data_IF_086993995504
#
_entry.id   IF_086993995504
#
_cell.length_a   1.000
_cell.length_b   1.000
_cell.length_c   1.000
_cell.angle_alpha   90.00
_cell.angle_beta   90.00
_cell.angle_gamma   90.00
#
_symmetry.space_group_name_H-M   'P 1'
#
loop_
_entity.id
_entity.type
_entity.pdbx_description
1 polymer ?
#
# COMPACT_ATOMS: atom_id res chain seq x y z
N UNK A 1 -18.18 14.62 -27.00
CA UNK A 1 -17.27 14.94 -27.28
C UNK A 1 -16.26 15.42 -26.34
N UNK A 2 -17.30 15.77 -25.15
CA UNK A 2 -17.03 17.39 -23.75
C UNK A 2 -16.65 16.31 -22.71
N UNK A 3 -16.49 14.98 -22.30
CA UNK A 3 -16.13 14.58 -21.22
C UNK A 3 -14.83 13.82 -21.26
N UNK A 4 -14.27 14.18 -22.35
CA UNK A 4 -12.51 13.42 -22.53
C UNK A 4 -11.72 14.94 -21.75
N UNK A 5 -12.06 16.01 -21.75
CA UNK A 5 -11.28 17.38 -22.14
C UNK A 5 -11.11 17.65 -20.64
N UNK A 6 -12.23 17.51 -20.04
CA UNK A 6 -12.21 17.74 -18.62
C UNK A 6 -11.98 16.80 -17.55
N UNK A 7 -11.37 15.59 -18.02
CA UNK A 7 -11.03 14.65 -17.45
C UNK A 7 -9.37 14.92 -17.40
N UNK A 8 -8.79 14.72 -18.39
CA UNK A 8 -7.23 15.08 -18.74
C UNK A 8 -6.40 16.21 -17.93
N UNK A 9 -8.29 17.87 -17.72
CA UNK A 9 -7.29 18.17 -17.44
C UNK A 9 -7.31 18.51 -15.28
N UNK A 10 -7.99 17.74 -15.27
CA UNK A 10 -8.48 16.58 -14.02
C UNK A 10 -7.39 15.92 -13.25
N UNK A 11 -6.85 15.18 -14.32
CA UNK A 11 -5.45 14.28 -13.77
C UNK A 11 -4.53 15.05 -13.94
N UNK A 12 -4.04 15.83 -14.85
CA UNK A 12 -3.04 16.95 -14.89
C UNK A 12 -3.05 17.95 -14.27
N UNK A 13 -3.72 18.36 -13.52
CA UNK A 13 -3.77 19.24 -12.20
C UNK A 13 -3.96 18.35 -10.96
N UNK A 14 -4.02 17.34 -10.59
CA UNK A 14 -3.91 16.60 -9.92
C UNK A 14 -1.97 16.55 -9.71
N UNK A 15 -1.63 16.14 -10.90
CA UNK A 15 0.08 16.10 -10.60
C UNK A 15 0.32 17.86 -10.33
N UNK A 16 0.21 18.52 -10.55
CA UNK A 16 0.74 19.90 -10.77
C UNK A 16 0.35 19.74 -9.13
N UNK A 17 -1.00 19.55 -7.90
CA UNK A 17 -0.96 19.38 -7.00
C UNK A 17 0.08 18.42 -6.21
N UNK A 18 0.53 17.22 -6.79
CA UNK A 18 1.37 16.84 -6.52
C UNK A 18 2.73 17.33 -6.31
N UNK A 19 2.83 17.73 -7.63
CA UNK A 19 4.45 17.98 -7.49
C UNK A 19 4.97 18.99 -6.73
N UNK A 20 3.32 20.07 -6.04
CA UNK A 20 3.74 21.32 -4.85
C UNK A 20 3.38 20.81 -3.85
N UNK A 21 3.13 18.89 -3.24
CA UNK A 21 2.65 18.47 -1.96
C UNK A 21 1.49 19.19 -1.71
N UNK A 22 0.47 19.80 -2.08
CA UNK A 22 -0.58 19.49 -2.24
C UNK A 22 -1.01 18.49 -2.43
N UNK A 23 -1.22 17.09 -1.26
CA UNK A 23 -1.45 16.29 -1.39
C UNK A 23 -3.35 16.03 -1.50
N UNK A 24 -3.86 16.37 -0.30
CA UNK A 24 -5.45 16.86 -0.06
C UNK A 24 -5.95 17.08 -1.27
N UNK A 25 -5.40 18.48 -1.62
CA UNK A 25 -6.18 19.01 -3.18
C UNK A 25 -5.98 17.92 -4.51
N UNK A 26 -4.68 17.28 -4.50
CA UNK A 26 -4.65 16.18 -5.47
C UNK A 26 -5.50 14.68 -5.39
N UNK A 27 -5.82 14.59 -4.32
CA UNK A 27 -6.64 14.00 -4.19
C UNK A 27 -7.54 13.75 -4.15
N UNK A 28 -8.44 14.59 -3.72
CA UNK A 28 -9.74 15.73 -4.32
C UNK A 28 -9.93 15.55 -5.30
N UNK A 29 -8.77 16.31 -6.69
CA UNK A 29 -9.14 16.33 -7.45
C UNK A 29 -9.27 15.02 -8.62
N UNK A 30 -8.25 13.89 -8.40
CA UNK A 30 -8.37 12.55 -8.32
C UNK A 30 -9.78 12.03 -7.81
N UNK A 31 -10.24 12.23 -6.98
CA UNK A 31 -11.71 11.77 -6.76
C UNK A 31 -12.65 12.22 -7.54
N UNK A 32 -12.89 13.38 -8.09
CA UNK A 32 -13.89 14.50 -8.75
C UNK A 32 -13.68 13.91 -10.14
N UNK A 33 -12.91 12.76 -10.34
CA UNK A 33 -12.84 12.46 -11.81
C UNK A 33 -13.76 11.19 -11.84
N UNK A 34 -14.69 10.87 -12.50
CA UNK A 34 -15.97 10.06 -12.89
C UNK A 34 -15.22 8.41 -13.01
N UNK A 35 -14.75 7.75 -12.01
CA UNK A 35 -14.34 6.35 -12.14
C UNK A 35 -15.44 5.61 -12.55
N UNK A 36 -16.55 5.75 -12.61
CA UNK A 36 -18.10 5.27 -12.62
C UNK A 36 -18.40 5.26 -14.07
N UNK A 37 -17.79 6.10 -14.72
CA UNK A 37 -18.59 6.36 -16.64
C UNK A 37 -18.48 5.25 -16.93
N UNK A 38 -19.27 4.95 -17.98
CA UNK A 38 -19.67 3.41 -18.73
C UNK A 38 -18.46 3.24 -19.34
N UNK A 39 -17.33 4.10 -20.08
CA UNK A 39 -16.29 3.64 -20.63
C UNK A 39 -15.29 3.04 -19.81
N UNK A 40 -14.52 3.60 -18.42
CA UNK A 40 -13.93 3.46 -17.54
C UNK A 40 -14.32 2.09 -16.34
N UNK A 41 -15.67 1.98 -16.38
CA UNK A 41 -16.02 0.65 -15.52
C UNK A 41 -15.53 -0.75 -16.10
N UNK A 42 -15.12 -0.40 -16.89
CA UNK A 42 -14.38 -1.60 -17.90
C UNK A 42 -13.13 -1.74 -17.73
N UNK A 43 -12.08 -0.89 -16.99
CA UNK A 43 -10.82 -0.96 -17.14
C UNK A 43 -10.85 -0.95 -15.18
N UNK A 44 -10.66 -2.30 -14.67
CA UNK A 44 -10.48 -2.63 -13.65
C UNK A 44 -8.58 -2.24 -12.75
N UNK A 45 -7.96 -2.09 -13.73
CA UNK A 45 -6.53 -2.06 -13.47
C UNK A 45 -6.74 -0.71 -13.60
N UNK A 46 -6.63 0.49 -14.07
CA UNK A 46 -6.95 1.97 -13.79
C UNK A 46 -7.97 1.97 -12.60
N UNK A 47 -9.43 1.70 -12.54
CA UNK A 47 -9.81 1.82 -11.01
C UNK A 47 -8.80 1.78 -10.10
N UNK A 48 -8.06 0.43 -9.92
CA UNK A 48 -7.61 -0.07 -8.74
C UNK A 48 -6.06 1.13 -8.74
N UNK A 49 -5.13 1.62 -9.51
CA UNK A 49 -4.43 2.13 -9.86
C UNK A 49 -4.62 3.61 -9.01
N UNK A 50 -5.82 4.75 -9.78
CA UNK A 50 -6.26 5.40 -8.90
C UNK A 50 -6.89 5.29 -7.34
N UNK A 51 -7.56 4.53 -7.11
CA UNK A 51 -8.07 3.96 -6.14
C UNK A 51 -6.29 3.72 -4.59
N UNK A 52 -5.50 3.33 -5.65
CA UNK A 52 -4.34 3.51 -5.17
C UNK A 52 -3.39 4.55 -4.68
N UNK A 53 -3.16 5.72 -5.50
CA UNK A 53 -3.00 7.01 -5.86
C UNK A 53 -3.56 7.25 -5.24
N UNK A 54 -4.87 7.64 -4.74
CA UNK A 54 -5.91 8.53 -3.97
C UNK A 54 -5.53 8.14 -2.87
N UNK A 55 -5.48 7.16 -2.07
CA UNK A 55 -4.86 6.28 -0.67
C UNK A 55 -3.47 7.03 -0.32
N UNK A 56 -2.70 6.76 -1.63
CA UNK A 56 -1.35 7.11 -1.21
C UNK A 56 -1.71 9.07 -0.95
N UNK A 57 -1.64 9.53 -1.83
CA UNK A 57 -2.39 11.29 -1.11
C UNK A 57 -2.45 11.26 0.16
N UNK A 58 -3.72 11.15 0.30
CA UNK A 58 -4.12 11.26 2.01
C UNK A 58 -3.46 10.75 3.02
N UNK A 59 -2.64 9.51 2.72
CA UNK A 59 -1.92 9.02 3.37
C UNK A 59 -0.90 10.39 3.54
N UNK A 60 -0.37 10.47 2.79
CA UNK A 60 1.09 11.83 2.80
C UNK A 60 0.43 12.73 3.57
N UNK A 61 -0.89 13.08 4.07
CA UNK A 61 -1.51 14.59 4.66
C UNK A 61 -1.62 13.60 6.22
N UNK A 62 -1.20 12.51 6.33
CA UNK A 62 -1.85 12.18 7.75
C UNK A 62 -3.29 11.96 7.77
N UNK A 63 -4.34 12.01 6.79
CA UNK A 63 -5.50 11.68 6.56
C UNK A 63 -6.17 10.14 6.42
N UNK A 64 -5.79 9.65 7.71
CA UNK A 64 -6.23 8.63 7.56
C UNK A 64 -7.24 7.75 7.29
N UNK A 65 -8.72 8.74 7.72
CA UNK A 65 -10.05 8.70 7.32
C UNK A 65 -10.06 8.37 5.75
N UNK A 66 -9.63 9.46 5.54
CA UNK A 66 -9.81 9.15 3.79
C UNK A 66 -9.19 8.51 2.87
N UNK A 67 -8.16 8.14 3.41
CA UNK A 67 -7.12 6.89 3.06
C UNK A 67 -7.70 5.56 3.11
N UNK A 68 -8.49 5.03 4.27
CA UNK A 68 -8.43 3.83 4.32
C UNK A 68 -9.63 3.87 3.31
N UNK A 69 -10.98 4.56 3.48
CA UNK A 69 -11.98 4.51 2.66
C UNK A 69 -11.41 4.24 1.27
N UNK A 70 -10.36 4.57 0.35
CA UNK A 70 -9.92 4.46 -0.96
C UNK A 70 -8.84 3.43 -0.84
N UNK A 71 -8.67 2.86 0.06
CA UNK A 71 -7.73 1.25 0.11
C UNK A 71 -8.63 0.27 0.36
N UNK A 72 -9.67 0.62 0.95
CA UNK A 72 -10.97 -0.56 1.22
C UNK A 72 -11.69 -0.79 -0.44
N UNK A 73 -11.26 0.64 -1.23
CA UNK A 73 -12.21 0.52 -2.82
C UNK A 73 -11.60 -0.60 -3.43
N UNK A 74 -9.95 -0.37 -3.30
CA UNK A 74 -8.84 -0.94 -3.66
C UNK A 74 -8.71 -2.52 -3.46
N UNK A 75 -8.88 -2.74 -2.31
CA UNK A 75 -9.37 -4.26 -1.98
C UNK A 75 -10.01 -5.00 -2.81
N UNK A 76 -11.24 -4.53 -2.92
CA UNK A 76 -11.92 -5.25 -4.40
C UNK A 76 -12.11 -5.64 -5.65
N UNK A 77 -10.84 -4.75 -5.73
CA UNK A 77 -10.10 -4.66 -7.34
C UNK A 77 -9.13 -5.94 -7.27
N UNK A 78 -8.39 -5.80 -6.12
CA UNK A 78 -7.13 -6.53 -6.05
C UNK A 78 -7.43 -8.08 -6.10
N UNK A 79 -8.35 -8.71 -5.64
CA UNK A 79 -8.92 -10.06 -5.73
C UNK A 79 -9.11 -10.27 -7.04
N UNK A 80 -8.96 -9.73 -8.30
CA UNK A 80 -9.22 -10.27 -9.79
C UNK A 80 -8.38 -9.47 -10.55
N UNK A 81 -7.06 -9.10 -9.89
CA UNK A 81 -5.98 -8.11 -10.81
C UNK A 81 -4.72 -9.30 -10.77
N UNK A 82 -4.13 -8.82 -12.35
CA UNK A 82 -2.94 -10.00 -12.35
C UNK A 82 -1.82 -8.56 -11.94
N UNK A 83 -2.03 -7.49 -11.78
CA UNK A 83 -1.09 -6.15 -11.67
C UNK A 83 -0.42 -6.40 -10.56
N UNK A 84 0.57 -7.55 -10.38
CA UNK A 84 1.52 -7.49 -9.36
C UNK A 84 2.02 -6.21 -8.59
N UNK A 85 2.44 -5.44 -9.24
CA UNK A 85 3.31 -4.30 -9.05
C UNK A 85 2.08 -3.01 -7.88
N UNK A 86 0.89 -3.29 -8.57
CA UNK A 86 -0.28 -2.39 -8.10
C UNK A 86 -1.14 -3.33 -6.54
N UNK A 87 -0.70 -4.69 -6.87
CA UNK A 87 -1.33 -5.42 -5.70
C UNK A 87 -0.08 -5.26 -4.44
N UNK A 88 1.20 -5.24 -4.73
CA UNK A 88 1.97 -5.14 -3.88
C UNK A 88 1.80 -3.40 -3.11
N UNK A 89 1.87 -2.31 -4.22
CA UNK A 89 1.66 -1.39 -3.65
C UNK A 89 0.09 -0.98 -2.88
N UNK A 90 -0.92 -1.97 -2.84
CA UNK A 90 -1.84 -2.09 -2.36
C UNK A 90 -1.61 -2.21 -0.86
N UNK A 91 -1.25 -3.53 -0.72
CA UNK A 91 -0.48 -4.54 0.38
C UNK A 91 0.55 -3.09 1.05
N UNK A 92 1.15 -2.18 0.61
CA UNK A 92 2.22 -1.54 1.61
C UNK A 92 1.66 -0.55 1.86
N UNK A 93 0.30 0.33 1.15
CA UNK A 93 -0.42 1.27 1.82
C UNK A 93 -1.40 1.04 2.84
N UNK A 94 -2.21 -0.31 2.81
CA UNK A 94 -2.76 -0.70 3.28
C UNK A 94 -2.18 -0.73 4.86
N UNK A 95 -1.09 -1.57 4.63
CA UNK A 95 -0.46 -1.63 6.23
C UNK A 95 -0.24 -0.55 6.43
N UNK A 96 0.54 1.01 5.84
CA UNK A 96 0.87 2.15 6.62
C UNK A 96 -0.11 2.83 7.21
N UNK A 97 -1.56 2.55 6.43
CA UNK A 97 -2.57 3.61 7.11
C UNK A 97 -2.84 2.32 8.20
N UNK A 98 -3.52 1.46 8.80
CA UNK A 98 -3.60 0.44 9.49
C UNK A 98 -2.73 1.02 10.94
N UNK A 99 -1.14 0.99 10.74
CA UNK A 99 -0.61 1.97 11.84
C UNK A 99 -0.75 3.32 12.02
N UNK A 100 -0.76 3.99 10.86
CA UNK A 100 -1.37 5.31 11.16
C UNK A 100 -2.47 5.36 12.01
N UNK A 101 -3.58 4.70 12.11
CA UNK A 101 -4.82 4.26 12.51
C UNK A 101 -5.06 3.90 13.98
N UNK A 102 -3.27 3.23 14.42
CA UNK A 102 -3.26 2.44 15.36
C UNK A 102 -3.78 0.69 15.32
N UNK A 103 -4.17 0.73 14.52
CA UNK A 103 -4.59 -1.01 14.52
C UNK A 103 -3.22 -1.83 14.08
N UNK A 104 -2.74 -1.46 15.02
CA UNK A 104 -1.20 -2.52 15.19
C UNK A 104 -0.99 -3.38 15.03
N UNK A 105 -2.37 -4.54 15.57
CA UNK A 105 -2.11 -5.85 15.16
C UNK A 105 -2.46 -6.34 14.10
N UNK A 106 -3.49 -5.84 13.24
CA UNK A 106 -3.80 -5.84 12.26
C UNK A 106 -2.42 -5.04 10.97
N UNK A 107 -1.94 -4.44 11.27
CA UNK A 107 -0.61 -3.58 10.40
C UNK A 107 0.22 -4.50 10.61
N UNK A 108 0.59 -5.29 11.88
CA UNK A 108 1.75 -5.96 11.99
C UNK A 108 1.61 -7.31 11.40
N UNK A 109 0.63 -7.60 11.01
CA UNK A 109 0.56 -8.79 10.34
C UNK A 109 0.42 -8.95 8.60
N UNK A 110 -0.18 -7.28 8.36
CA UNK A 110 0.56 -7.41 7.02
C UNK A 110 1.74 -6.65 6.59
N UNK A 111 2.18 -6.23 7.66
CA UNK A 111 3.96 -5.94 7.31
C UNK A 111 4.69 -7.15 7.38
N UNK A 112 4.32 -8.56 8.27
CA UNK A 112 4.78 -9.39 7.99
C UNK A 112 4.65 -10.33 6.88
N UNK A 113 3.07 -10.43 6.33
CA UNK A 113 2.91 -10.71 4.92
C UNK A 113 3.79 -10.59 3.74
N UNK A 114 3.93 -9.08 3.72
CA UNK A 114 5.08 -8.45 3.03
C UNK A 114 5.92 -9.14 2.85
N UNK A 115 6.51 -8.81 4.44
CA UNK A 115 8.27 -9.62 4.29
C UNK A 115 8.68 -10.90 4.13
N UNK A 116 7.36 -11.55 3.90
CA UNK A 116 7.68 -13.09 3.21
C UNK A 116 7.18 -13.61 1.86
N UNK A 117 7.91 -11.93 1.10
CA UNK A 117 7.52 -12.08 -0.18
C UNK A 117 8.98 -13.07 -0.90
N UNK A 118 8.50 -14.07 -1.39
CA UNK A 118 9.30 -15.23 -2.00
C UNK A 118 10.25 -14.34 -3.56
N UNK A 119 9.26 -14.76 -3.90
CA UNK A 119 8.89 -13.37 -5.61
C UNK A 119 9.63 -11.98 -5.80
N UNK A 120 10.95 -11.61 -5.68
CA UNK A 120 11.64 -10.88 -5.25
C UNK A 120 11.40 -9.92 -6.61
N UNK A 121 10.84 -11.13 -7.99
CA UNK A 121 10.94 -10.39 -9.14
C UNK A 121 9.65 -10.17 -9.29
N UNK A 122 9.10 -8.62 -9.60
CA UNK A 122 7.77 -8.38 -9.50
C UNK A 122 7.33 -8.01 -11.05
N UNK A 123 7.98 -7.36 -11.86
CA UNK A 123 8.10 -7.15 -13.50
C UNK A 123 9.79 -7.40 -14.06
N UNK A 124 9.64 -7.39 -15.35
CA UNK A 124 11.03 -8.55 -16.58
C UNK A 124 12.12 -7.28 -15.56
N UNK A 125 12.24 -6.10 -15.43
CA UNK A 125 12.68 -5.31 -15.04
C UNK A 125 13.04 -4.97 -13.76
N UNK A 126 11.98 -4.88 -12.76
CA UNK A 126 11.36 -4.26 -11.39
C UNK A 126 11.87 -5.48 -10.63
N UNK A 127 12.56 -5.32 -9.36
CA UNK A 127 12.99 -6.08 -7.91
C UNK A 127 12.83 -5.29 -7.02
N UNK A 128 12.12 -6.13 -5.64
CA UNK A 128 11.91 -6.18 -4.46
C UNK A 128 12.90 -6.22 -3.85
N UNK A 129 13.86 -4.61 -3.58
CA UNK A 129 15.37 -4.60 -2.55
C UNK A 129 14.63 -5.15 -1.23
N UNK A 130 15.86 -6.14 -0.92
CA UNK A 130 16.02 -6.96 0.14
C UNK A 130 15.91 -6.06 1.35
N UNK A 131 16.28 -4.61 1.77
CA UNK A 131 16.34 -3.90 2.12
C UNK A 131 14.36 -3.38 2.55
N UNK A 132 13.65 -3.26 1.61
CA UNK A 132 12.57 -3.30 1.69
C UNK A 132 11.49 -4.25 2.66
N UNK A 133 11.95 -5.62 2.21
CA UNK A 133 11.69 -6.47 3.15
C UNK A 133 11.73 -6.37 4.21
N UNK A 134 13.46 -6.18 4.78
CA UNK A 134 13.70 -6.10 6.36
C UNK A 134 13.24 -4.98 7.06
N UNK A 135 12.95 -3.89 6.15
CA UNK A 135 11.98 -2.63 6.69
C UNK A 135 10.20 -3.15 7.04
N UNK A 136 9.53 -3.84 6.12
CA UNK A 136 8.17 -4.52 6.27
C UNK A 136 8.42 -5.29 7.44
N UNK A 137 9.41 -5.95 7.80
CA UNK A 137 9.65 -7.19 8.54
C UNK A 137 10.00 -6.28 10.06
N UNK A 138 10.91 -5.38 9.95
CA UNK A 138 10.89 -4.60 11.35
C UNK A 138 9.55 -3.69 11.65
N UNK A 139 9.13 -3.03 10.59
CA UNK A 139 7.76 -2.27 11.21
C UNK A 139 6.56 -3.55 11.64
N UNK A 140 6.70 -4.70 11.39
CA UNK A 140 5.92 -5.64 11.77
C UNK A 140 6.17 -6.00 13.18
N UNK A 141 7.31 -5.94 14.27
CA UNK A 141 8.17 -5.92 15.07
C UNK A 141 7.65 -4.80 15.85
N UNK A 142 7.43 -3.60 15.51
CA UNK A 142 7.93 -2.68 16.02
C UNK A 142 6.07 -2.44 16.29
N UNK A 143 5.31 -2.32 15.19
CA UNK A 143 3.40 -2.19 15.58
C UNK A 143 3.26 -3.44 16.77
N UNK A 144 3.65 -4.83 16.09
CA UNK A 144 3.32 -5.91 17.69
C UNK A 144 3.68 -5.47 19.04
N UNK A 145 4.99 -4.72 18.93
CA UNK A 145 5.50 -3.95 20.16
C UNK A 145 4.72 -2.66 20.80
N UNK A 146 4.07 -2.43 19.69
CA UNK A 146 2.79 -1.03 20.46
C UNK A 146 1.68 -1.84 20.97
N UNK A 147 1.20 -3.07 20.18
CA UNK A 147 -0.20 -3.15 20.05
C UNK A 147 -0.90 -4.14 21.67
N UNK A 148 -0.14 -3.65 22.52
CA UNK A 148 -0.22 -3.99 23.95
C UNK A 148 -1.31 -4.96 24.63
N UNK A 149 -0.88 -6.52 24.50
CA UNK A 149 -2.16 -7.23 24.68
C UNK A 149 -1.74 -8.83 24.69
N UNK A 150 -2.38 -9.78 25.04
CA UNK A 150 -2.10 -11.22 25.32
C UNK A 150 -1.66 -11.80 23.73
N UNK A 151 -2.33 -11.06 22.81
CA UNK A 151 -2.80 -11.50 21.45
C UNK A 151 -0.96 -11.22 20.59
N UNK A 152 -0.78 -10.26 21.08
CA UNK A 152 0.59 -9.74 20.39
C UNK A 152 1.59 -10.79 21.66
N UNK A 153 1.67 -11.50 22.16
CA UNK A 153 2.81 -12.37 23.27
C UNK A 153 2.53 -13.54 21.73
N UNK A 154 1.32 -14.14 20.92
CA UNK A 154 1.48 -15.17 20.44
C UNK A 154 2.13 -15.10 19.35
N UNK A 155 2.13 -13.69 18.25
CA UNK A 155 2.23 -13.18 17.01
C UNK A 155 3.74 -12.69 17.42
N UNK A 156 4.35 -11.59 18.68
CA UNK A 156 5.39 -11.75 18.90
C UNK A 156 6.70 -12.84 18.47
N UNK A 157 6.09 -14.19 19.27
CA UNK A 157 6.84 -14.87 19.22
C UNK A 157 7.07 -15.62 17.87
N UNK A 158 6.30 -16.03 16.93
CA UNK A 158 6.19 -16.13 15.41
C UNK A 158 7.74 -14.96 14.98
N UNK A 159 7.26 -13.87 15.19
CA UNK A 159 7.83 -12.71 14.77
C UNK A 159 9.08 -12.81 14.92
N UNK A 160 9.49 -13.03 16.18
CA UNK A 160 11.05 -13.14 16.45
C UNK A 160 11.43 -14.09 15.97
N UNK A 161 11.14 -15.73 15.96
CA UNK A 161 11.66 -16.76 15.46
C UNK A 161 11.71 -16.23 13.91
N UNK A 162 11.01 -15.85 12.98
CA UNK A 162 10.90 -15.53 11.59
C UNK A 162 12.18 -14.74 11.46
N UNK A 163 12.24 -13.33 12.69
CA UNK A 163 13.48 -12.43 12.01
C UNK A 163 15.06 -13.00 12.72
N UNK A 164 14.58 -14.11 13.64
CA UNK A 164 16.09 -14.42 13.91
C UNK A 164 16.30 -15.76 12.52
N UNK A 165 15.66 -16.36 12.30
CA UNK A 165 15.50 -16.75 11.05
C UNK A 165 16.14 -16.44 9.81
N UNK A 166 15.79 -15.13 9.80
CA UNK A 166 16.17 -14.45 8.22
C UNK A 166 17.22 -13.65 8.44
N UNK A 167 17.69 -13.27 9.69
CA UNK A 167 19.17 -12.97 9.83
C UNK A 167 20.48 -14.33 10.16
N UNK A 168 19.82 -15.49 10.24
CA UNK A 168 20.79 -16.34 9.97
C UNK A 168 21.31 -16.84 8.57
N UNK A 169 19.97 -16.77 7.70
CA UNK A 169 19.95 -17.33 6.12
C UNK A 169 20.39 -15.80 4.94
N UNK A 170 20.21 -14.70 5.86
CA UNK A 170 20.83 -13.72 4.81
C UNK A 170 22.79 -13.62 5.80
N UNK A 171 23.60 -13.88 6.50
CA UNK A 171 24.42 -14.21 6.76
C UNK A 171 25.16 -15.98 6.22
N UNK A 172 24.44 -16.83 5.46
CA UNK A 172 24.97 -17.65 5.47
C UNK A 172 24.97 -17.61 3.93
N UNK A 173 24.19 -16.12 2.59
CA UNK A 173 24.54 -16.16 1.89
C UNK A 173 25.37 -15.05 1.48
N UNK A 174 26.41 -14.36 2.58
CA UNK A 174 27.37 -13.59 2.52
C UNK A 174 28.19 -13.97 2.63
N UNK A 175 28.59 -15.52 2.85
CA UNK A 175 29.40 -16.33 3.40
C UNK A 175 30.24 -17.71 2.17
#
# INVERSE_FOLDING_TARGET
>A
MFHGKHFVVGEKLADLYESEQQWSKSAQMLSGVDLDSRIRMLDKTYKLSKCVQIARLYLEDDDAVNAEAFINKASFLVSNSQHKVLNLQHKVYYARILDLKRKFLEAALRYFDISQIEKRQILRDEWIDEEVLEQALTAAVTCTSLAAGPECSSVLTILYKARALALVMGWAAMS
#
